data_IF_276515755357
#
_entry.id   IF_276515755357
#
_cell.length_a   1.000
_cell.length_b   1.000
_cell.length_c   1.000
_cell.angle_alpha   90.00
_cell.angle_beta   90.00
_cell.angle_gamma   90.00
#
_symmetry.space_group_name_H-M   'P 1'
#
loop_
_entity.id
_entity.type
_entity.pdbx_description
1 polymer ?
2 branched ?
3 non-polymer ?
4 non-polymer ?
5 non-polymer ?
6 non-polymer ?
7 water ?
#
# COMPACT_ATOMS: atom_id res chain seq x y z
N UNK A 2 15.83 1.63 -17.21
CA UNK A 2 15.16 0.43 -16.86
C UNK A 2 13.86 0.87 -16.07
N UNK A 3 12.73 0.60 -16.69
CA UNK A 3 11.42 0.85 -16.12
C UNK A 3 10.75 -0.48 -15.87
N UNK A 4 10.21 -0.64 -14.66
CA UNK A 4 9.58 -1.85 -14.23
C UNK A 4 8.21 -1.45 -13.63
N UNK A 5 7.26 -2.38 -13.67
CA UNK A 5 5.94 -2.11 -13.14
C UNK A 5 5.35 -3.38 -12.55
N UNK A 6 4.37 -3.21 -11.67
CA UNK A 6 3.69 -4.33 -11.09
C UNK A 6 2.45 -3.83 -10.37
N UNK A 7 1.82 -4.73 -9.64
CA UNK A 7 0.61 -4.42 -8.91
C UNK A 7 0.58 -5.25 -7.66
N UNK A 8 0.33 -4.58 -6.54
CA UNK A 8 0.16 -5.21 -5.27
C UNK A 8 -1.33 -5.35 -5.01
N UNK A 9 -1.81 -6.55 -4.76
CA UNK A 9 -3.18 -6.81 -4.40
C UNK A 9 -3.26 -7.10 -2.90
N UNK A 10 -3.87 -6.18 -2.18
CA UNK A 10 -3.95 -6.29 -0.74
C UNK A 10 -5.12 -7.08 -0.25
N UNK A 11 -6.14 -7.21 -1.10
CA UNK A 11 -7.30 -7.94 -0.66
C UNK A 11 -8.06 -7.32 0.50
N UNK A 12 -8.80 -8.16 1.19
CA UNK A 12 -9.77 -7.84 2.22
C UNK A 12 -8.99 -7.55 3.50
N UNK A 13 -9.40 -6.49 4.19
CA UNK A 13 -8.70 -6.07 5.38
C UNK A 13 -8.77 -6.98 6.56
N UNK A 14 -9.62 -8.01 6.48
CA UNK A 14 -9.59 -9.00 7.55
C UNK A 14 -8.24 -9.67 7.70
N UNK A 15 -7.47 -9.67 6.64
CA UNK A 15 -6.16 -10.30 6.61
C UNK A 15 -5.02 -9.28 6.79
N UNK A 16 -5.35 -8.01 7.08
CA UNK A 16 -4.35 -6.98 7.27
C UNK A 16 -3.88 -7.02 8.73
N UNK A 17 -2.69 -6.51 8.94
CA UNK A 17 -2.10 -6.41 10.29
C UNK A 17 -2.39 -5.12 11.01
N UNK A 18 -2.68 -5.18 12.31
CA UNK A 18 -2.69 -4.01 13.18
C UNK A 18 -1.26 -3.46 13.25
N UNK A 19 -1.13 -2.15 13.14
CA UNK A 19 0.12 -1.52 13.27
C UNK A 19 0.04 -0.34 14.18
N UNK A 20 1.13 -0.06 14.90
CA UNK A 20 1.04 1.10 15.74
C UNK A 20 0.78 2.37 14.92
N UNK A 21 -0.07 3.23 15.43
CA UNK A 21 -0.39 4.47 14.76
C UNK A 21 0.70 5.50 14.86
N UNK A 22 1.04 6.16 13.77
CA UNK A 22 1.97 7.25 13.71
C UNK A 22 1.28 8.60 13.81
N UNK A 23 -0.01 8.58 14.18
CA UNK A 23 -0.81 9.80 14.30
C UNK A 23 -1.84 9.62 15.45
N UNK A 24 -1.71 10.37 16.62
CA UNK A 24 -2.63 10.15 17.74
C UNK A 24 -4.10 10.39 17.40
N UNK A 25 -4.32 11.05 16.27
CA UNK A 25 -5.72 11.21 15.81
C UNK A 25 -6.29 10.08 14.96
N UNK A 26 -5.48 9.07 14.75
CA UNK A 26 -5.89 7.84 14.07
C UNK A 26 -5.74 6.66 14.99
N UNK A 27 -6.77 5.84 15.12
CA UNK A 27 -6.68 4.60 15.81
C UNK A 27 -7.07 3.46 14.90
N UNK A 28 -6.95 2.28 15.38
CA UNK A 28 -7.20 1.08 14.65
C UNK A 28 -6.52 1.07 13.30
N UNK A 29 -5.27 1.51 13.30
CA UNK A 29 -4.41 1.55 12.10
C UNK A 29 -4.05 0.14 11.70
N UNK A 30 -4.23 -0.16 10.42
CA UNK A 30 -4.13 -1.54 9.87
C UNK A 30 -3.54 -1.48 8.47
N UNK A 31 -2.69 -2.42 8.12
CA UNK A 31 -2.10 -2.37 6.82
C UNK A 31 -1.74 -3.72 6.29
N UNK A 32 -1.68 -3.82 4.96
CA UNK A 32 -1.13 -4.96 4.27
C UNK A 32 0.13 -4.46 3.62
N UNK A 33 1.26 -4.73 4.26
CA UNK A 33 2.56 -4.32 3.76
C UNK A 33 3.22 -5.46 2.96
N UNK A 34 3.94 -5.09 1.88
CA UNK A 34 4.70 -6.05 1.12
C UNK A 34 6.09 -5.50 0.80
N UNK A 35 7.08 -6.38 0.92
CA UNK A 35 8.40 -6.12 0.40
C UNK A 35 8.44 -6.64 -1.06
N UNK A 36 8.51 -5.72 -2.01
CA UNK A 36 8.50 -6.06 -3.43
C UNK A 36 9.95 -6.18 -3.88
N UNK A 37 10.32 -7.29 -4.52
CA UNK A 37 11.66 -7.41 -5.08
C UNK A 37 11.64 -7.16 -6.59
N UNK A 38 12.45 -6.23 -7.09
CA UNK A 38 12.46 -5.99 -8.53
C UNK A 38 12.93 -7.22 -9.30
N UNK A 39 12.27 -7.49 -10.42
CA UNK A 39 12.65 -8.59 -11.31
C UNK A 39 14.09 -8.42 -11.77
N UNK A 40 14.49 -7.16 -11.99
CA UNK A 40 15.88 -6.81 -12.32
C UNK A 40 16.38 -5.79 -11.33
N UNK A 41 17.37 -6.13 -10.50
CA UNK A 41 17.83 -5.14 -9.54
C UNK A 41 18.52 -3.98 -10.23
N UNK A 42 18.48 -2.85 -9.54
CA UNK A 42 19.15 -1.62 -9.91
C UNK A 42 20.42 -1.61 -9.09
N UNK A 43 21.36 -0.70 -9.35
CA UNK A 43 22.55 -0.54 -8.46
C UNK A 43 22.32 0.55 -7.46
N UNK A 44 21.31 1.38 -7.71
CA UNK A 44 20.99 2.51 -6.86
C UNK A 44 19.44 2.49 -6.69
N UNK A 45 18.90 3.05 -5.57
CA UNK A 45 17.43 3.08 -5.44
C UNK A 45 16.76 3.81 -6.59
N UNK A 46 15.81 3.13 -7.29
CA UNK A 46 15.09 3.85 -8.35
C UNK A 46 14.04 4.79 -7.74
N UNK A 47 13.38 5.58 -8.59
CA UNK A 47 12.12 6.29 -8.19
C UNK A 47 10.94 5.34 -8.35
N UNK A 48 10.14 5.21 -7.29
CA UNK A 48 8.89 4.43 -7.34
C UNK A 48 7.70 5.36 -7.13
N UNK A 49 6.70 5.21 -7.99
CA UNK A 49 5.41 5.90 -7.80
C UNK A 49 4.35 4.81 -7.63
N UNK A 50 3.46 5.05 -6.64
CA UNK A 50 2.31 4.15 -6.37
C UNK A 50 1.01 4.77 -6.86
N UNK A 51 0.10 3.93 -7.32
CA UNK A 51 -1.20 4.37 -7.83
C UNK A 51 -2.25 3.39 -7.28
N UNK A 52 -3.33 3.89 -6.68
CA UNK A 52 -4.42 3.03 -6.23
C UNK A 52 -5.34 2.73 -7.42
N UNK A 53 -5.30 1.52 -7.92
CA UNK A 53 -6.05 1.17 -9.10
C UNK A 53 -7.20 0.22 -8.87
N UNK A 54 -7.43 -0.18 -7.63
CA UNK A 54 -8.64 -0.90 -7.25
C UNK A 54 -9.00 -0.54 -5.85
N UNK A 55 -10.29 -0.32 -5.63
CA UNK A 55 -10.83 -0.06 -4.28
C UNK A 55 -12.22 -0.64 -4.18
N UNK A 56 -12.53 -1.29 -3.10
CA UNK A 56 -13.89 -1.74 -2.78
C UNK A 56 -14.02 -1.45 -1.27
N UNK A 57 -14.81 -0.43 -0.91
CA UNK A 57 -14.87 0.08 0.46
C UNK A 57 -16.34 0.15 0.89
N UNK A 58 -16.61 -0.19 2.12
CA UNK A 58 -17.92 -0.18 2.70
C UNK A 58 -18.47 1.22 2.78
N UNK A 59 -19.68 1.46 2.36
CA UNK A 59 -20.22 2.81 2.35
C UNK A 59 -20.66 3.35 3.66
N UNK A 60 -20.87 2.51 4.65
CA UNK A 60 -21.43 2.94 5.92
C UNK A 60 -20.45 3.57 6.87
N UNK A 61 -19.15 3.49 6.55
CA UNK A 61 -18.11 4.20 7.31
C UNK A 61 -17.26 5.01 6.31
N UNK A 62 -16.61 6.02 6.84
CA UNK A 62 -15.78 6.85 6.01
C UNK A 62 -14.77 6.08 5.21
N UNK A 63 -14.40 6.60 4.05
CA UNK A 63 -13.33 5.99 3.28
C UNK A 63 -12.04 6.61 3.78
N UNK A 64 -11.14 5.74 4.21
CA UNK A 64 -9.87 6.11 4.72
C UNK A 64 -8.85 5.19 4.11
N UNK A 65 -8.01 5.66 3.22
CA UNK A 65 -7.00 4.81 2.55
C UNK A 65 -5.74 5.55 2.33
N UNK A 66 -4.63 4.86 2.48
CA UNK A 66 -3.34 5.36 2.06
C UNK A 66 -2.60 4.27 1.34
N UNK A 67 -1.96 4.63 0.24
CA UNK A 67 -0.95 3.82 -0.40
C UNK A 67 0.40 4.35 0.05
N UNK A 68 0.99 3.61 0.99
CA UNK A 68 2.22 4.05 1.68
C UNK A 68 3.44 3.50 1.01
N UNK A 69 4.38 4.36 0.72
CA UNK A 69 5.73 3.94 0.29
C UNK A 69 6.72 4.13 1.44
N UNK A 70 7.17 3.02 2.03
CA UNK A 70 8.00 3.07 3.24
C UNK A 70 9.49 3.29 2.92
N UNK A 71 9.99 2.63 1.91
CA UNK A 71 11.44 2.56 1.61
C UNK A 71 11.65 2.07 0.20
N UNK A 72 12.75 2.46 -0.44
CA UNK A 72 13.11 1.95 -1.75
C UNK A 72 14.62 1.64 -1.68
N UNK A 73 15.01 0.42 -2.04
CA UNK A 73 16.42 -0.01 -2.11
C UNK A 73 16.75 -0.24 -3.57
N UNK A 74 18.00 -0.60 -3.88
CA UNK A 74 18.27 -0.93 -5.27
C UNK A 74 17.57 -2.24 -5.70
N UNK A 75 17.23 -3.11 -4.75
CA UNK A 75 16.66 -4.41 -5.08
C UNK A 75 15.14 -4.49 -4.90
N UNK A 76 14.54 -3.50 -4.26
CA UNK A 76 13.10 -3.59 -4.04
C UNK A 76 12.58 -2.38 -3.31
N UNK A 77 11.33 -2.48 -2.88
CA UNK A 77 10.74 -1.43 -2.07
C UNK A 77 9.71 -2.05 -1.12
N UNK A 78 9.36 -1.29 -0.09
CA UNK A 78 8.34 -1.70 0.87
C UNK A 78 7.18 -0.69 0.71
N UNK A 79 5.97 -1.24 0.52
CA UNK A 79 4.77 -0.43 0.40
C UNK A 79 3.64 -1.12 1.10
N UNK A 80 2.57 -0.37 1.41
CA UNK A 80 1.40 -0.93 2.02
C UNK A 80 0.14 -0.23 1.54
N UNK A 81 -0.92 -1.04 1.60
CA UNK A 81 -2.27 -0.56 1.71
C UNK A 81 -2.58 -0.32 3.17
N UNK A 82 -3.08 0.86 3.52
CA UNK A 82 -3.22 1.25 4.91
C UNK A 82 -4.59 1.91 5.11
N UNK A 83 -5.24 1.58 6.21
CA UNK A 83 -6.51 2.14 6.62
C UNK A 83 -6.53 2.27 8.13
N UNK A 84 -7.58 2.88 8.62
CA UNK A 84 -7.70 3.13 10.04
C UNK A 84 -9.15 3.33 10.48
N UNK A 85 -9.32 3.47 11.75
CA UNK A 85 -10.60 3.63 12.41
C UNK A 85 -11.52 2.51 11.93
N UNK A 86 -12.78 2.87 11.67
CA UNK A 86 -13.79 1.86 11.39
C UNK A 86 -14.03 1.68 9.87
N UNK A 87 -13.12 2.12 9.05
CA UNK A 87 -13.21 1.84 7.60
C UNK A 87 -13.15 0.35 7.36
N UNK A 88 -13.94 -0.12 6.42
CA UNK A 88 -13.87 -1.51 5.95
C UNK A 88 -13.48 -1.55 4.50
N UNK A 89 -12.32 -2.11 4.21
CA UNK A 89 -11.77 -2.32 2.90
C UNK A 89 -11.99 -3.76 2.51
N UNK A 90 -12.73 -4.01 1.46
CA UNK A 90 -12.91 -5.33 0.95
C UNK A 90 -11.83 -5.70 -0.06
N UNK A 91 -11.34 -4.76 -0.83
CA UNK A 91 -10.16 -4.95 -1.67
C UNK A 91 -9.51 -3.63 -1.96
N UNK A 92 -8.21 -3.67 -2.14
CA UNK A 92 -7.44 -2.54 -2.57
C UNK A 92 -6.23 -3.03 -3.28
N UNK A 93 -5.90 -2.43 -4.41
CA UNK A 93 -4.70 -2.77 -5.13
C UNK A 93 -3.94 -1.55 -5.51
N UNK A 94 -2.59 -1.70 -5.48
CA UNK A 94 -1.67 -0.62 -5.75
C UNK A 94 -0.81 -1.00 -6.96
N UNK A 95 -0.95 -0.26 -8.05
CA UNK A 95 -0.10 -0.37 -9.22
C UNK A 95 1.11 0.50 -8.98
N UNK A 96 2.25 0.07 -9.50
CA UNK A 96 3.49 0.81 -9.21
C UNK A 96 4.38 0.79 -10.45
N UNK A 97 5.19 1.84 -10.54
CA UNK A 97 6.23 1.91 -11.57
C UNK A 97 7.54 2.28 -10.89
N UNK A 98 8.64 1.69 -11.37
CA UNK A 98 9.98 2.03 -10.89
C UNK A 98 10.77 2.49 -12.10
N UNK A 99 11.52 3.55 -11.88
CA UNK A 99 12.30 4.13 -12.96
C UNK A 99 13.68 4.48 -12.44
N UNK A 100 14.71 3.93 -13.11
CA UNK A 100 16.10 4.21 -12.79
C UNK A 100 16.28 5.72 -12.66
N UNK A 101 16.92 6.11 -11.55
CA UNK A 101 17.01 7.50 -11.15
C UNK A 101 17.90 8.33 -12.09
#
# INVERSE_FOLDING_TARGET
>A
XRVQSGKIDCGNDVSWAKVPSDDPGRDNTRELAKNITFASPYCRPPVVLLSITQLDVEQSQNLRVIARLYSVSPTGFKASCYTWHNTKVYSMSISWISIEN
#
